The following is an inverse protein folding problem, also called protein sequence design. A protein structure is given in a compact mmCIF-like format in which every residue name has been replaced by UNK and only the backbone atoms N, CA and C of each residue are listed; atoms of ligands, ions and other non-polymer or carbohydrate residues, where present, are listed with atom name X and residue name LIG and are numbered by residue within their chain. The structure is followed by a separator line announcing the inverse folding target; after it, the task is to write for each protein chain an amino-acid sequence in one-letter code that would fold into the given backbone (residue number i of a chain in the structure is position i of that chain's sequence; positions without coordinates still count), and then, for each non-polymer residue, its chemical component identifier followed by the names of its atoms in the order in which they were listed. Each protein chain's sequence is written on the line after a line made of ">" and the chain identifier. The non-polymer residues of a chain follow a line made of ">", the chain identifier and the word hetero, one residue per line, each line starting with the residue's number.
data_IF_134416460422
#
_entry.id   IF_134416460422
#
_cell.length_a   1.000
_cell.length_b   1.000
_cell.length_c   1.000
_cell.angle_alpha   90.00
_cell.angle_beta   90.00
_cell.angle_gamma   90.00
#
_symmetry.space_group_name_H-M   'P 1'
#
loop_
_entity.id
_entity.type
_entity.pdbx_description
1 polymer ?
#
# COMPACT_ATOMS: atom_id res chain seq x y z
N UNK A 1 9.82 -13.31 -10.36
CA UNK A 1 8.37 -11.90 -10.44
C UNK A 1 8.66 -10.91 -11.44
N UNK A 2 7.77 -10.50 -11.77
CA UNK A 2 8.07 -9.18 -13.10
C UNK A 2 7.99 -8.07 -11.91
N UNK A 3 9.10 -7.12 -12.91
CA UNK A 3 10.06 -6.31 -12.48
C UNK A 3 8.43 -5.33 -12.57
N UNK A 4 8.36 -4.64 -11.43
CA UNK A 4 7.25 -3.49 -11.20
C UNK A 4 7.99 -2.44 -11.64
N UNK A 5 7.07 -1.67 -11.85
CA UNK A 5 7.72 -0.35 -12.10
C UNK A 5 7.26 1.16 -10.80
N UNK A 6 7.64 2.24 -10.32
CA UNK A 6 8.00 2.54 -10.07
C UNK A 6 8.66 2.79 -8.71
N UNK A 7 8.15 3.25 -7.62
CA UNK A 7 8.86 3.66 -6.32
C UNK A 7 8.73 3.00 -5.29
N UNK A 8 9.95 1.96 -4.45
CA UNK A 8 9.71 1.34 -3.04
C UNK A 8 9.26 2.51 -2.21
N UNK A 9 8.23 2.78 -1.63
CA UNK A 9 8.13 3.64 -0.59
C UNK A 9 8.72 3.28 0.57
N UNK A 10 9.19 4.61 0.93
CA UNK A 10 9.52 4.66 2.34
C UNK A 10 9.43 5.36 3.30
N UNK A 11 9.18 5.75 4.91
CA UNK A 11 9.27 6.51 5.63
C UNK A 11 9.55 7.71 4.92
N UNK A 12 10.98 7.51 5.04
CA UNK A 12 11.36 9.30 4.23
C UNK A 12 11.05 9.62 3.24
N UNK A 13 10.93 8.88 2.16
CA UNK A 13 10.06 8.88 1.32
C UNK A 13 8.58 10.11 1.14
N UNK A 14 8.46 9.24 2.21
CA UNK A 14 6.78 9.66 2.38
C UNK A 14 6.27 10.81 3.01
N UNK A 15 7.36 11.10 4.19
CA UNK A 15 7.26 12.33 4.92
C UNK A 15 8.13 13.30 4.39
N UNK A 16 8.88 13.49 3.15
CA UNK A 16 9.33 13.92 2.48
C UNK A 16 8.10 14.44 1.12
N UNK A 17 7.36 13.84 0.80
CA UNK A 17 5.80 15.12 0.30
C UNK A 17 4.79 15.63 1.12
N UNK A 18 4.36 16.97 0.19
CA UNK A 18 3.71 17.85 1.05
C UNK A 18 2.29 16.70 0.85
N UNK A 19 1.05 17.52 1.80
CA UNK A 19 0.11 16.96 2.63
C UNK A 19 -0.83 16.23 0.94
N UNK A 20 -0.75 17.50 0.23
CA UNK A 20 -1.55 17.30 -1.22
C UNK A 20 -0.96 15.92 -2.03
N UNK A 21 0.32 15.74 -2.14
CA UNK A 21 1.39 14.69 -2.67
C UNK A 21 0.51 13.43 -2.05
N UNK A 22 0.98 13.66 -0.74
CA UNK A 22 0.58 11.85 0.16
C UNK A 22 -0.66 11.76 -0.16
N UNK A 23 -1.69 11.92 -0.79
CA UNK A 23 -3.32 12.28 -0.94
C UNK A 23 -3.09 10.97 -1.77
N UNK A 24 -2.19 11.35 -3.14
CA UNK A 24 -1.84 10.29 -4.24
C UNK A 24 -2.23 9.06 -3.99
N UNK A 25 -0.90 8.52 -3.58
CA UNK A 25 -0.50 7.13 -3.10
C UNK A 25 -1.43 6.63 -1.84
N UNK A 26 -1.62 7.34 -1.00
CA UNK A 26 -2.92 7.33 0.28
C UNK A 26 -4.22 6.35 -0.57
N UNK A 27 -4.75 7.12 -1.52
CA UNK A 27 -5.81 6.30 -2.53
C UNK A 27 -5.73 5.58 -3.23
N UNK A 28 -4.62 5.43 -3.70
CA UNK A 28 -4.39 4.01 -4.72
C UNK A 28 -3.60 3.11 -3.49
N UNK A 29 -2.93 3.05 -2.19
CA UNK A 29 -3.36 2.39 -1.47
C UNK A 29 -4.43 1.79 -1.22
N UNK A 30 -4.91 2.72 -0.78
CA UNK A 30 -6.21 2.17 -0.65
C UNK A 30 -7.25 1.51 -1.50
N UNK A 31 -7.52 1.70 -2.59
CA UNK A 31 -7.95 1.18 -3.18
C UNK A 31 -7.53 -0.10 -3.88
N UNK A 32 -6.45 -0.27 -4.15
CA UNK A 32 -5.33 -1.41 -3.96
C UNK A 32 -5.43 -2.59 -3.05
N UNK A 33 -5.62 -2.16 -1.54
CA UNK A 33 -5.67 -2.70 -0.25
C UNK A 33 -7.10 -3.41 -0.21
N UNK A 34 -8.47 -2.63 -0.46
CA UNK A 34 -9.47 -2.95 -0.89
C UNK A 34 -9.55 -3.85 -1.62
N UNK A 35 -8.96 -4.17 -2.98
CA UNK A 35 -9.29 -4.75 -3.86
C UNK A 35 -8.66 -6.55 -3.44
N UNK A 36 -7.75 -6.35 -2.24
CA UNK A 36 -7.59 -7.75 -1.60
C UNK A 36 -8.31 -8.06 -0.51
N UNK A 37 -8.83 -7.02 -0.04
CA UNK A 37 -9.79 -7.34 1.03
C UNK A 37 -11.06 -7.99 0.60
N UNK A 38 -11.51 -7.43 -0.90
CA UNK A 38 -12.71 -8.18 -1.51
C UNK A 38 -12.65 -9.41 -1.62
N UNK A 39 -11.39 -10.11 -2.43
CA UNK A 39 -11.08 -11.64 -2.54
C UNK A 39 -10.73 -12.46 -1.19
N UNK A 40 -10.73 -11.61 -0.07
CA UNK A 40 -10.70 -12.21 1.57
C UNK A 40 -9.16 -12.28 1.99
N UNK A 41 -8.27 -11.25 1.34
CA UNK A 41 -6.77 -11.71 1.57
C UNK A 41 -6.34 -10.57 2.45
N UNK A 42 -5.44 -10.70 3.58
CA UNK A 42 -5.20 -10.02 4.40
C UNK A 42 -3.53 -9.83 4.62
N UNK A 43 -2.73 -8.97 4.27
CA UNK A 43 -0.94 -8.84 4.57
C UNK A 43 -1.01 -8.93 5.88
N UNK A 44 0.07 -9.71 6.85
CA UNK A 44 0.52 -9.84 8.10
C UNK A 44 1.44 -8.85 8.16
N UNK A 45 2.45 -8.58 7.12
CA UNK A 45 3.96 -8.06 7.44
C UNK A 45 3.53 -6.75 6.79
N UNK A 46 2.98 -5.46 7.43
CA UNK A 46 2.75 -4.13 7.32
C UNK A 46 4.02 -3.34 7.12
N UNK A 47 4.02 -3.08 6.28
CA UNK A 47 5.51 -2.09 6.03
C UNK A 47 5.59 -1.18 4.55
N UNK A 48 6.35 0.36 4.91
CA UNK A 48 6.37 0.64 3.79
C UNK A 48 7.06 0.38 2.42
N UNK A 49 8.08 -0.50 2.59
CA UNK A 49 8.97 -1.31 2.10
C UNK A 49 8.14 -2.14 1.37
N UNK A 50 6.84 -3.10 1.64
CA UNK A 50 6.19 -3.61 0.77
C UNK A 50 5.17 -2.95 -0.01
N UNK A 51 5.33 -1.77 -0.39
CA UNK A 51 4.52 -1.06 -0.96
C UNK A 51 5.53 -0.50 -2.31
N UNK A 52 5.19 -0.59 -3.41
CA UNK A 52 5.38 0.44 -4.38
C UNK A 52 4.60 1.24 -5.37
N UNK A 53 5.04 2.63 -5.21
CA UNK A 53 4.17 3.33 -5.74
C UNK A 53 4.73 3.82 -6.96
N UNK A 54 3.50 3.33 -8.07
CA UNK A 54 3.52 3.93 -9.74
C UNK A 54 2.93 5.43 -9.77
N UNK A 55 3.53 6.37 -9.98
CA UNK A 55 2.68 7.42 -10.03
C UNK A 55 2.51 7.75 -11.64
N UNK A 56 2.64 6.80 -12.09
CA UNK A 56 2.62 7.46 -14.00
C UNK A 56 0.83 6.39 -13.89
N UNK A 57 1.40 4.87 -13.17
CA UNK A 57 -0.01 4.36 -13.40
C UNK A 57 -1.33 4.81 -12.21
N UNK A 58 -0.71 5.52 -11.61
CA UNK A 58 -1.31 6.47 -10.24
C UNK A 58 -2.11 4.38 -9.48
N UNK A 59 -0.60 3.56 -9.93
CA UNK A 59 -0.87 2.46 -8.67
C UNK A 59 -0.31 2.44 -7.89
N UNK A 60 -0.62 1.57 -6.69
CA UNK A 60 0.20 1.50 -5.06
C UNK A 60 0.24 -0.31 -5.28
N UNK A 61 1.73 -1.17 -5.57
CA UNK A 61 1.13 -2.57 -5.39
C UNK A 61 1.74 -3.01 -4.39
N UNK A 62 1.25 -3.70 -3.50
CA UNK A 62 1.39 -4.63 -2.34
C UNK A 62 2.43 -5.87 -2.77
N UNK A 63 3.21 -5.39 -1.98
CA UNK A 63 4.23 -6.89 -2.30
C UNK A 63 4.66 -7.62 -1.26
N UNK A 64 5.57 -8.67 -1.29
CA UNK A 64 5.53 -9.26 0.00
C UNK A 64 4.58 -10.44 0.86
N UNK A 65 4.12 -10.80 -0.12
CA UNK A 65 2.77 -11.75 0.16
C UNK A 65 2.80 -13.30 0.91
N UNK A 66 4.41 -13.10 0.86
CA UNK A 66 4.92 -15.07 2.03
C UNK A 66 4.06 -14.87 3.26
N UNK A 67 3.33 -13.77 4.12
CA UNK A 67 2.80 -13.76 5.45
C UNK A 67 1.49 -13.00 5.00
N UNK A 68 0.16 -13.73 4.71
CA UNK A 68 -1.44 -13.25 4.44
C UNK A 68 -1.97 -14.15 5.48
N UNK A 69 -3.29 -13.89 6.08
CA UNK A 69 -4.56 -14.36 6.36
C UNK A 69 -5.84 -14.39 5.42
N UNK A 70 -6.72 -15.37 5.76
CA UNK A 70 -7.76 -15.20 4.50
C UNK A 70 -9.06 -14.84 5.52
N UNK A 71 -9.18 -13.38 5.70
CA UNK A 71 -9.78 -12.82 6.39
C UNK A 71 -10.35 -11.77 5.63
N UNK A 72 -11.48 -10.85 5.76
CA UNK A 72 -11.47 -9.46 4.75
C UNK A 72 -11.75 -8.90 6.50
N UNK A 73 -10.80 -7.05 6.56
CA UNK A 73 -11.49 -6.89 7.49
C UNK A 73 -12.55 -5.49 6.96
N UNK A 74 -13.17 -4.99 7.40
CA UNK A 74 -13.59 -3.66 7.12
C UNK A 74 -12.43 -2.86 7.02
N UNK A 75 -12.70 -1.57 6.01
CA UNK A 75 -11.73 -0.71 5.75
C UNK A 75 -11.92 0.11 7.02
N UNK A 76 -10.13 0.78 7.29
CA UNK A 76 -9.85 1.15 8.81
C UNK A 76 -8.97 2.30 8.39
N UNK A 77 -9.10 3.82 8.51
CA UNK A 77 -7.72 4.89 8.14
C UNK A 77 -6.87 4.22 8.87
N UNK A 78 -6.62 3.57 9.94
CA UNK A 78 -5.63 3.11 10.74
C UNK A 78 -4.84 2.00 10.10
N UNK A 79 -5.57 1.64 9.20
CA UNK A 79 -4.64 1.08 7.99
C UNK A 79 -3.03 2.31 7.37
N UNK A 80 -3.09 3.29 7.45
CA UNK A 80 -2.39 4.35 6.88
C UNK A 80 -1.22 3.63 7.85
N UNK A 81 -1.53 4.52 9.43
CA UNK A 81 -0.68 4.26 10.08
C UNK A 81 -0.01 2.71 10.51
N UNK A 82 -0.18 1.79 10.13
CA UNK A 82 -0.02 0.82 9.73
C UNK A 82 1.37 0.69 8.84
N UNK A 83 0.94 0.83 7.60
CA UNK A 83 1.76 1.14 6.52
C UNK A 83 2.61 2.10 6.23
N UNK A 84 2.85 3.40 7.56
CA UNK A 84 3.54 4.57 7.62
C UNK A 84 3.05 5.54 6.29
N UNK A 85 2.04 5.09 6.19
CA UNK A 85 1.48 6.00 4.97
C UNK A 85 0.49 7.03 5.47
#
# INVERSE_FOLDING_TARGET
>A
MEKLEGITVSERYFRDLGPEEQQEPRNAFKSSYLEFQERGFHHLNANPSNLIWDKQKMKCYISDWEAWVRIAHPWNDAEYSKWSL
#
